data_IF_025008592556
#
_entry.id   IF_025008592556
#
_cell.length_a   1.000
_cell.length_b   1.000
_cell.length_c   1.000
_cell.angle_alpha   90.00
_cell.angle_beta   90.00
_cell.angle_gamma   90.00
#
_symmetry.space_group_name_H-M   'P 1'
#
loop_
_entity.id
_entity.type
_entity.pdbx_description
1 polymer ?
#
# COMPACT_ATOMS: atom_id res chain seq x y z
N UNK A 1 -0.17 -4.72 14.47
CA UNK A 1 1.27 -5.02 13.92
C UNK A 1 1.77 -3.42 12.69
N UNK A 2 2.32 -2.66 12.59
CA UNK A 2 2.75 -1.70 11.76
C UNK A 2 2.48 -2.42 10.58
N UNK A 3 1.48 -1.11 9.73
CA UNK A 3 0.85 -1.63 8.28
C UNK A 3 0.97 -0.34 7.37
N UNK A 4 1.23 -0.42 5.94
CA UNK A 4 1.11 0.78 5.06
C UNK A 4 -0.46 0.33 4.36
N UNK A 5 -1.14 1.29 4.13
CA UNK A 5 -2.50 1.28 2.99
C UNK A 5 -1.64 1.72 1.94
N UNK A 6 -2.14 1.81 0.81
CA UNK A 6 -1.78 2.50 -0.52
C UNK A 6 -2.79 2.24 -1.15
N UNK A 7 -3.12 3.40 -1.88
CA UNK A 7 -4.93 3.64 -2.61
C UNK A 7 -3.98 3.89 -3.95
N UNK A 8 -4.24 3.16 -4.94
CA UNK A 8 -3.97 3.08 -6.00
C UNK A 8 -5.26 3.73 -7.33
N UNK A 9 -4.94 4.06 -8.01
CA UNK A 9 -6.46 3.63 -9.53
C UNK A 9 -5.83 3.04 -10.16
N UNK A 10 -6.62 1.86 -11.42
CA UNK A 10 -6.81 1.08 -12.33
C UNK A 10 -5.26 1.28 -13.29
N UNK A 11 -5.06 2.41 -13.27
CA UNK A 11 -3.77 2.76 -14.27
C UNK A 11 -3.01 2.50 -13.29
N UNK A 12 -2.49 2.08 -12.15
CA UNK A 12 -1.12 1.61 -10.68
C UNK A 12 -0.84 3.38 -10.84
N UNK A 13 -1.22 4.17 -10.40
CA UNK A 13 -1.29 5.34 -10.43
C UNK A 13 -1.40 5.65 -8.41
N UNK A 14 -0.80 6.13 -7.86
CA UNK A 14 -0.86 6.28 -6.05
C UNK A 14 -1.59 7.18 -5.82
N UNK A 15 -3.01 7.01 -5.10
CA UNK A 15 -3.77 8.07 -4.94
C UNK A 15 -3.30 8.98 -3.64
N UNK A 16 -3.02 7.90 -3.06
CA UNK A 16 -2.68 8.23 -1.33
C UNK A 16 -2.04 7.45 -0.69
N UNK A 17 -1.73 6.96 0.19
CA UNK A 17 -1.22 6.39 1.13
C UNK A 17 -1.32 6.77 2.60
N UNK A 18 -1.09 5.82 3.81
CA UNK A 18 -0.93 5.51 5.24
C UNK A 18 -0.07 5.08 5.30
N UNK A 19 0.42 4.77 6.84
CA UNK A 19 0.90 6.69 7.28
C UNK A 19 1.82 7.06 6.03
N UNK A 20 1.42 8.68 6.56
CA UNK A 20 2.50 9.33 5.22
C UNK A 20 3.85 9.78 5.84
N UNK A 21 4.38 9.35 6.77
CA UNK A 21 5.16 9.41 7.53
C UNK A 21 6.23 8.79 6.76
N UNK A 22 5.98 7.18 5.78
CA UNK A 22 7.08 6.20 5.80
C UNK A 22 6.75 6.75 4.28
N UNK A 23 8.36 6.09 3.99
CA UNK A 23 8.66 6.23 2.43
C UNK A 23 8.36 5.35 2.03
N UNK A 24 7.19 4.89 0.97
CA UNK A 24 5.99 4.29 0.54
C UNK A 24 6.92 3.58 -0.79
N UNK A 25 8.12 4.33 -1.04
CA UNK A 25 8.58 3.33 -2.60
C UNK A 25 9.36 1.92 -1.80
N UNK A 26 9.81 2.12 -0.54
CA UNK A 26 10.79 0.61 0.32
C UNK A 26 9.34 -0.30 0.32
N UNK A 27 7.76 0.22 0.38
CA UNK A 27 6.86 -1.36 0.59
C UNK A 27 6.21 -1.16 -0.86
N UNK A 28 6.58 -0.37 -1.83
CA UNK A 28 5.82 -0.87 -3.37
C UNK A 28 6.32 -1.75 -4.03
N UNK A 29 7.83 -2.56 -3.23
CA UNK A 29 8.74 -3.39 -3.57
C UNK A 29 7.99 -5.03 -3.10
N UNK A 30 7.15 -4.20 -1.84
CA UNK A 30 6.93 -5.85 -1.17
C UNK A 30 5.19 -6.49 -1.50
N UNK A 31 5.32 -7.48 -1.31
CA UNK A 31 4.13 -8.18 -2.06
C UNK A 31 2.87 -7.86 -0.57
N UNK A 32 2.09 -6.99 -1.06
CA UNK A 32 0.56 -6.76 -0.24
C UNK A 32 0.19 -8.12 0.58
N UNK A 33 -0.41 -8.13 1.86
CA UNK A 33 -0.89 -9.05 2.62
C UNK A 33 -2.31 -8.94 2.22
N UNK A 34 -3.20 -7.47 1.35
CA UNK A 34 -4.35 -7.76 1.44
C UNK A 34 -4.61 -7.03 0.06
N UNK A 35 -5.21 -7.32 -0.52
CA UNK A 35 -5.58 -6.62 -2.17
C UNK A 35 -6.92 -6.53 -1.93
N UNK A 36 -7.90 -5.33 -2.29
CA UNK A 36 -8.84 -4.46 -2.50
C UNK A 36 -9.23 -3.97 -3.58
N UNK A 37 -10.40 -4.94 -4.57
CA UNK A 37 -10.30 -4.05 -6.03
C UNK A 37 -11.66 -3.72 -6.19
N UNK A 38 -11.79 -2.15 -5.94
CA UNK A 38 -13.93 -1.99 -5.92
C UNK A 38 -14.27 -1.94 -7.71
N UNK A 39 -13.15 -1.76 -8.59
CA UNK A 39 -13.59 -1.70 -9.94
C UNK A 39 -13.28 -0.23 -10.46
N UNK A 40 -13.41 0.47 -9.33
CA UNK A 40 -12.24 1.96 -9.66
C UNK A 40 -11.15 2.26 -9.05
N UNK A 41 -10.85 2.25 -7.61
CA UNK A 41 -9.94 1.80 -6.55
C UNK A 41 -9.15 0.52 -6.01
N UNK A 42 -8.03 0.31 -6.13
CA UNK A 42 -7.42 -0.43 -5.34
C UNK A 42 -6.46 -0.14 -4.42
N UNK A 43 -7.13 -0.42 -3.30
CA UNK A 43 -6.14 -0.23 -1.84
C UNK A 43 -5.28 -1.74 -1.36
N UNK A 44 -4.16 -1.80 -1.58
CA UNK A 44 -3.32 -2.47 -0.74
C UNK A 44 -3.12 -2.17 0.86
N UNK A 45 -3.02 -2.99 1.36
CA UNK A 45 -2.53 -3.42 2.84
C UNK A 45 -1.08 -4.27 2.64
N UNK A 46 -0.36 -3.51 3.42
CA UNK A 46 1.29 -3.95 3.32
C UNK A 46 1.79 -3.85 4.82
N UNK A 47 1.89 -5.16 5.16
CA UNK A 47 2.70 -5.42 6.51
C UNK A 47 4.09 -5.20 6.90
N UNK A 48 4.16 -4.17 7.36
CA UNK A 48 5.70 -3.35 8.05
C UNK A 48 6.86 -4.59 8.61
N UNK A 49 6.12 -5.31 9.34
CA UNK A 49 6.41 -6.17 10.24
C UNK A 49 7.82 -6.62 10.65
N UNK A 50 9.15 -6.47 9.31
CA UNK A 50 10.40 -7.58 9.25
C UNK A 50 10.91 -6.23 8.51
N UNK A 51 11.41 -5.32 8.52
CA UNK A 51 12.19 -4.39 8.40
C UNK A 51 12.81 -3.00 9.56
N UNK A 52 12.99 -3.98 10.94
CA UNK A 52 13.61 -3.04 11.72
C UNK A 52 14.56 -4.54 12.65
#
# INVERSE_FOLDING_TARGET
MPEVIVIMNKNGDILDFSPRSLDISKFLSKKPNEIYDDGELIRLRIDIANDV
#
